data_IF_602989237132
#
_entry.id   IF_602989237132
#
_cell.length_a   1.000
_cell.length_b   1.000
_cell.length_c   1.000
_cell.angle_alpha   90.00
_cell.angle_beta   90.00
_cell.angle_gamma   90.00
#
_symmetry.space_group_name_H-M   'P 1'
#
loop_
_entity.id
_entity.type
_entity.pdbx_description
1 polymer ?
#
# COMPACT_ATOMS: atom_id res chain seq x y z
N UNK A 1 18.59 16.46 8.47
CA UNK A 1 16.95 15.93 8.12
C UNK A 1 16.85 14.18 8.39
N UNK A 2 15.57 14.33 9.33
CA UNK A 2 15.15 13.42 9.08
C UNK A 2 15.31 12.47 7.92
N UNK A 3 15.58 10.94 7.45
CA UNK A 3 15.58 10.62 6.34
C UNK A 3 14.42 9.94 6.52
N UNK A 4 12.93 10.28 5.71
CA UNK A 4 12.15 9.66 5.11
C UNK A 4 12.65 7.99 4.70
N UNK A 5 12.08 6.79 5.81
CA UNK A 5 12.64 5.65 5.74
C UNK A 5 11.20 5.02 5.07
N UNK A 6 11.50 4.24 4.15
CA UNK A 6 10.14 3.06 3.92
C UNK A 6 10.49 2.29 4.39
N UNK A 7 9.91 1.26 5.21
CA UNK A 7 10.49 -0.43 5.82
C UNK A 7 9.19 -1.39 5.29
N UNK A 8 9.48 -2.23 5.57
CA UNK A 8 8.50 -3.76 4.86
C UNK A 8 8.74 -4.33 6.66
N UNK A 9 7.66 -4.54 7.18
CA UNK A 9 6.72 -5.51 8.82
C UNK A 9 5.76 -6.44 8.19
N UNK A 10 6.39 -7.58 8.87
CA UNK A 10 5.14 -8.73 8.34
C UNK A 10 4.23 -8.20 9.48
N UNK A 11 2.61 -8.49 9.55
CA UNK A 11 1.82 -8.26 10.05
C UNK A 11 1.03 -8.95 10.23
N UNK A 12 0.31 -9.15 11.40
CA UNK A 12 -0.97 -10.42 11.01
C UNK A 12 -2.54 -9.37 11.89
N UNK A 13 -2.91 -8.58 11.47
CA UNK A 13 -3.83 -7.93 11.83
C UNK A 13 -4.91 -9.24 11.75
N UNK A 14 -6.28 -8.95 12.93
CA UNK A 14 -7.37 -9.48 12.85
C UNK A 14 -8.47 -9.43 11.79
N UNK A 15 -8.37 -8.78 11.46
CA UNK A 15 -8.81 -8.59 9.96
C UNK A 15 -8.89 -9.24 8.89
N UNK A 16 -7.41 -9.86 8.39
CA UNK A 16 -6.94 -10.81 7.48
C UNK A 16 -7.00 -12.25 8.00
N UNK A 17 -7.21 -13.04 6.84
CA UNK A 17 -6.76 -14.79 7.53
C UNK A 17 -5.67 -14.68 7.14
N UNK A 18 -4.78 -14.12 6.17
CA UNK A 18 -3.36 -14.39 6.36
C UNK A 18 -2.45 -13.34 6.62
N UNK A 19 -0.64 -13.83 7.15
CA UNK A 19 -0.24 -12.54 7.31
C UNK A 19 0.16 -11.31 6.20
N UNK A 20 0.37 -10.15 6.34
CA UNK A 20 0.04 -9.52 5.63
C UNK A 20 1.47 -8.31 5.56
N UNK A 21 2.09 -7.87 5.16
CA UNK A 21 3.27 -6.83 4.61
C UNK A 21 2.42 -5.77 4.85
N UNK A 22 3.04 -4.80 6.14
CA UNK A 22 2.90 -3.38 5.83
C UNK A 22 4.39 -2.45 5.52
N UNK A 23 3.64 -1.16 4.92
CA UNK A 23 5.03 -0.49 4.16
C UNK A 23 4.27 0.28 5.55
N UNK A 24 5.55 0.71 6.07
CA UNK A 24 6.15 1.91 7.34
C UNK A 24 7.05 2.80 6.63
N UNK A 25 6.33 4.06 6.55
CA UNK A 25 7.38 5.52 6.78
C UNK A 25 7.57 6.00 8.00
N UNK A 26 9.08 6.25 8.21
CA UNK A 26 9.30 6.29 9.79
C UNK A 26 8.50 5.98 10.84
N UNK A 27 7.89 4.74 10.72
CA UNK A 27 6.90 3.95 12.10
C UNK A 27 5.57 4.19 11.60
N UNK A 28 5.39 4.74 10.91
CA UNK A 28 3.54 4.85 10.52
C UNK A 28 3.07 4.19 9.55
N UNK A 29 2.40 3.39 9.72
CA UNK A 29 1.78 2.34 8.63
C UNK A 29 1.35 2.76 7.31
N UNK A 30 1.62 3.43 6.37
CA UNK A 30 0.88 4.15 5.45
C UNK A 30 0.28 3.17 4.03
N UNK A 31 0.77 2.15 4.33
CA UNK A 31 0.03 0.67 3.33
C UNK A 31 -0.57 -0.31 3.67
N UNK A 32 -1.01 -1.48 3.99
CA UNK A 32 -0.87 -2.85 3.72
C UNK A 32 -1.07 -3.51 2.70
N UNK A 33 -0.52 -4.61 2.52
CA UNK A 33 -0.80 -5.66 1.59
C UNK A 33 -1.03 -6.48 1.85
N UNK A 34 -1.93 -7.76 1.50
CA UNK A 34 -2.58 -8.87 1.90
C UNK A 34 -2.69 -9.77 0.39
N UNK A 35 -2.71 -10.99 1.22
CA UNK A 35 -2.91 -11.76 -0.33
C UNK A 35 -4.06 -12.60 -0.01
N UNK A 36 -5.13 -11.99 0.80
CA UNK A 36 -6.29 -12.72 1.39
C UNK A 36 -7.38 -13.73 -0.38
N UNK A 37 -6.90 -12.59 -1.26
CA UNK A 37 -7.45 -13.40 -2.65
C UNK A 37 -6.52 -14.05 -3.87
N UNK A 38 -5.41 -15.04 -2.61
CA UNK A 38 -4.63 -15.61 -3.53
C UNK A 38 -3.47 -14.53 -3.82
N UNK A 39 -2.12 -15.67 -3.97
CA UNK A 39 -0.70 -14.62 -4.34
C UNK A 39 -0.76 -14.11 -6.00
N UNK A 40 -1.60 -14.65 -6.48
CA UNK A 40 -1.67 -13.67 -7.90
C UNK A 40 -2.93 -12.73 -7.82
N UNK A 41 -3.68 -12.08 -6.95
CA UNK A 41 -4.26 -11.12 -6.36
C UNK A 41 -4.36 -10.69 -5.35
N UNK A 42 -3.01 -10.05 -5.26
CA UNK A 42 -2.56 -8.99 -4.33
C UNK A 42 -3.37 -7.88 -3.79
N UNK A 43 -3.17 -7.35 -2.65
CA UNK A 43 -4.11 -6.03 -2.51
C UNK A 43 -3.32 -5.05 -1.75
N UNK A 44 -3.49 -3.99 -1.86
CA UNK A 44 -2.84 -2.60 -1.13
C UNK A 44 -4.09 -2.10 -0.75
N UNK A 45 -4.02 -1.73 0.79
CA UNK A 45 -5.16 -0.84 1.09
C UNK A 45 -4.24 0.46 1.84
N UNK A 46 -4.37 1.69 1.20
CA UNK A 46 -3.60 3.01 2.00
C UNK A 46 -4.60 3.12 3.00
N UNK A 47 -3.50 3.80 3.84
CA UNK A 47 -3.89 4.26 5.08
C UNK A 47 -3.83 5.58 5.49
N UNK A 48 -4.68 6.54 6.08
CA UNK A 48 -4.95 8.05 5.76
C UNK A 48 -5.64 8.62 4.66
N UNK A 49 -6.11 7.45 4.12
CA UNK A 49 -7.44 7.69 2.97
C UNK A 49 -8.70 8.47 3.80
N UNK A 50 -10.02 9.17 3.12
CA UNK A 50 -10.83 10.16 3.57
C UNK A 50 -11.56 9.18 4.72
N UNK A 51 -11.23 8.96 5.48
CA UNK A 51 -12.74 7.96 6.11
C UNK A 51 -14.03 8.58 6.47
N UNK A 52 -13.68 9.76 6.70
CA UNK A 52 -14.94 10.88 6.79
C UNK A 52 -16.18 11.02 5.49
N UNK A 53 -15.17 10.73 4.37
CA UNK A 53 -15.72 10.94 3.25
C UNK A 53 -16.54 9.23 2.73
N UNK A 54 -16.41 8.64 3.68
CA UNK A 54 -16.63 7.16 3.45
C UNK A 54 -15.25 6.40 2.37
N UNK A 55 -13.97 7.13 2.09
CA UNK A 55 -13.64 6.70 0.88
C UNK A 55 -12.33 5.75 1.80
N UNK A 56 -12.52 4.42 1.20
CA UNK A 56 -11.21 3.38 2.08
C UNK A 56 -10.79 3.18 0.53
N UNK A 57 -9.18 3.17 -0.22
CA UNK A 57 -8.32 3.29 -0.73
C UNK A 57 -7.81 1.89 -0.87
N UNK A 58 -8.53 0.64 -1.26
CA UNK A 58 -8.23 -0.67 -1.16
C UNK A 58 -8.74 -1.04 -3.20
N UNK A 59 -7.20 -1.34 -2.93
CA UNK A 59 -6.86 -2.33 -5.00
C UNK A 59 -6.32 -2.71 -5.14
N UNK A 60 -6.38 -3.84 -6.52
CA UNK A 60 -5.04 -4.45 -6.68
C UNK A 60 -3.94 -4.17 -6.67
N UNK A 61 -2.73 -4.47 -6.33
CA UNK A 61 -1.16 -3.89 -5.84
C UNK A 61 -0.87 -3.91 -7.57
N UNK A 62 -1.12 -4.84 -8.30
CA UNK A 62 0.18 -4.36 -9.54
C UNK A 62 -0.91 -3.26 -10.71
N UNK A 63 -2.05 -2.87 -10.52
CA UNK A 63 -2.78 -1.79 -11.31
C UNK A 63 -2.14 -0.58 -10.31
N UNK A 64 -1.70 -0.44 -9.16
CA UNK A 64 -1.51 0.81 -8.05
C UNK A 64 -0.06 0.93 -8.33
N UNK A 65 0.65 -0.24 -8.51
CA UNK A 65 2.34 -0.25 -9.27
C UNK A 65 2.73 0.64 -10.62
N UNK A 66 1.56 -0.22 -11.44
CA UNK A 66 1.84 0.10 -12.93
C UNK A 66 1.36 1.97 -13.01
N UNK A 67 0.12 2.71 -12.20
CA UNK A 67 -0.39 4.16 -12.21
C UNK A 67 0.79 4.31 -11.67
N UNK A 68 1.62 4.05 -10.39
CA UNK A 68 2.60 5.13 -10.39
C UNK A 68 3.98 4.75 -10.89
N UNK A 69 4.44 4.02 -12.04
CA UNK A 69 5.35 3.93 -12.67
C UNK A 69 4.91 4.50 -13.80
N UNK A 70 3.47 4.44 -14.39
CA UNK A 70 3.07 5.54 -15.14
C UNK A 70 3.25 7.58 -15.11
N UNK A 71 2.83 7.32 -14.00
CA UNK A 71 3.49 8.91 -13.04
C UNK A 71 4.89 9.15 -13.31
N UNK A 72 5.27 8.52 -12.86
CA UNK A 72 6.77 9.02 -12.33
C UNK A 72 7.39 9.05 -14.24
N UNK A 73 7.10 8.08 -15.13
CA UNK A 73 7.43 7.92 -16.32
C UNK A 73 6.84 9.11 -17.18
N UNK A 74 5.64 10.03 -17.04
CA UNK A 74 4.80 11.17 -16.81
C UNK A 74 5.53 12.54 -16.55
N UNK A 75 5.93 12.51 -15.24
CA UNK A 75 6.61 13.82 -14.90
C UNK A 75 7.92 13.65 -15.54
N UNK A 76 8.84 12.57 -15.88
CA UNK A 76 10.28 12.19 -16.18
C UNK A 76 10.49 12.49 -17.84
N UNK A 77 9.38 12.27 -18.61
CA UNK A 77 9.86 12.93 -19.97
C UNK A 77 9.89 13.78 -20.12
N UNK A 78 10.99 14.44 -20.69
CA UNK A 78 11.33 15.38 -21.38
C UNK A 78 10.78 16.16 -23.14
#
# INVERSE_FOLDING_TARGET
>A
MKKNKLELYFSSPAEYENLTLEVQLDWEKVAEINQDKGIDNLEIELFGSDVAHSFVAKMPLDDFISILIEARETLTKK
#
